data_IF_130738594794
#
_entry.id   IF_130738594794
#
_cell.length_a   1.000
_cell.length_b   1.000
_cell.length_c   1.000
_cell.angle_alpha   90.00
_cell.angle_beta   90.00
_cell.angle_gamma   90.00
#
_symmetry.space_group_name_H-M   'P 1'
#
loop_
_entity.id
_entity.type
_entity.pdbx_description
1 polymer ?
#
# COMPACT_ATOMS: atom_id res chain seq x y z
N UNK A 1 -1.51 -3.85 5.48
CA UNK A 1 -0.92 -4.00 3.90
C UNK A 1 -1.63 -5.65 4.58
N UNK A 2 -3.35 -5.50 3.85
CA UNK A 2 -4.30 -6.34 3.99
C UNK A 2 -4.04 -7.52 2.82
N UNK A 3 -3.20 -8.25 3.26
CA UNK A 3 -2.93 -9.96 2.31
C UNK A 3 -3.20 -10.71 2.95
N UNK A 4 -3.91 -11.37 2.83
CA UNK A 4 -3.98 -12.48 3.92
C UNK A 4 -3.22 -14.26 3.12
N UNK A 5 -3.31 -14.16 1.76
CA UNK A 5 -2.84 -15.04 0.71
C UNK A 5 -1.23 -14.66 0.23
N UNK A 6 -0.43 -14.36 0.24
CA UNK A 6 0.99 -13.24 -0.61
C UNK A 6 1.13 -14.23 -1.79
N UNK A 7 1.00 -14.28 -3.11
CA UNK A 7 0.99 -15.02 -4.22
C UNK A 7 2.14 -15.21 -4.76
N UNK A 8 2.91 -14.08 -4.38
CA UNK A 8 4.76 -14.04 -5.00
C UNK A 8 5.42 -15.45 -3.88
N UNK A 9 4.82 -15.61 -2.68
CA UNK A 9 5.84 -16.30 -2.45
C UNK A 9 6.20 -17.59 -2.90
N UNK A 10 5.47 -18.17 -3.74
CA UNK A 10 5.66 -19.36 -4.45
C UNK A 10 7.12 -19.20 -5.12
N UNK A 11 7.01 -17.95 -5.56
CA UNK A 11 8.02 -17.75 -6.25
C UNK A 11 9.33 -17.44 -5.68
N UNK A 12 9.22 -16.81 -4.31
CA UNK A 12 10.32 -17.11 -3.25
C UNK A 12 10.87 -18.77 -3.03
N UNK A 13 10.20 -19.55 -3.01
CA UNK A 13 10.11 -20.82 -2.24
C UNK A 13 11.56 -21.50 -3.89
N UNK A 14 10.78 -20.84 -4.92
CA UNK A 14 11.34 -21.53 -6.32
C UNK A 14 12.87 -21.00 -6.43
N UNK A 15 12.82 -19.60 -5.72
CA UNK A 15 14.32 -18.94 -5.95
C UNK A 15 15.35 -19.30 -4.82
N UNK A 16 15.05 -19.68 -3.45
CA UNK A 16 15.74 -20.59 -2.67
C UNK A 16 15.86 -21.42 -2.85
N UNK A 17 15.04 -22.58 -2.78
CA UNK A 17 15.24 -24.20 -2.72
C UNK A 17 14.28 -24.90 -1.30
N UNK A 18 14.93 -23.63 -0.13
CA UNK A 18 14.78 -23.97 1.27
C UNK A 18 14.51 -22.79 2.18
N UNK A 19 13.45 -23.20 3.00
CA UNK A 19 12.83 -22.29 4.03
C UNK A 19 14.39 -21.34 4.40
N UNK A 20 14.93 -22.49 5.07
CA UNK A 20 16.29 -22.31 5.46
C UNK A 20 17.34 -21.18 5.17
N UNK A 21 17.30 -20.90 3.82
CA UNK A 21 18.31 -20.27 3.17
C UNK A 21 17.67 -19.10 2.85
N UNK A 22 16.47 -19.18 2.79
CA UNK A 22 15.07 -17.61 2.70
C UNK A 22 15.86 -17.17 3.86
N UNK A 23 15.08 -17.50 5.12
CA UNK A 23 15.56 -17.21 6.51
C UNK A 23 16.68 -16.73 6.89
N UNK A 24 18.02 -16.86 6.22
CA UNK A 24 19.15 -16.02 6.19
C UNK A 24 19.20 -14.95 5.65
N UNK A 25 18.61 -14.84 4.49
CA UNK A 25 18.92 -13.36 3.22
C UNK A 25 16.84 -12.84 4.11
N UNK A 26 15.94 -12.89 4.37
CA UNK A 26 15.25 -12.10 4.57
C UNK A 26 14.46 -11.71 5.68
N UNK A 27 14.11 -11.00 6.53
CA UNK A 27 14.07 -10.53 7.70
C UNK A 27 12.27 -10.01 7.60
N UNK A 28 11.17 -10.55 8.61
CA UNK A 28 10.22 -9.84 8.77
C UNK A 28 9.87 -9.39 9.87
N UNK A 29 8.97 -7.97 9.83
CA UNK A 29 9.14 -7.43 11.26
C UNK A 29 7.21 -6.80 11.04
N UNK A 30 6.54 -6.95 11.75
CA UNK A 30 4.72 -6.97 11.96
C UNK A 30 5.03 -5.31 12.70
N UNK A 31 4.47 -4.02 12.06
CA UNK A 31 4.08 -2.95 12.92
C UNK A 31 2.19 -3.57 13.25
N UNK A 32 1.86 -3.10 13.70
CA UNK A 32 0.18 -2.40 14.34
C UNK A 32 0.16 -1.12 13.90
N UNK A 33 -1.35 -0.86 13.86
CA UNK A 33 -1.79 0.70 13.17
C UNK A 33 -1.42 1.27 14.32
N UNK A 34 -1.06 1.48 15.60
CA UNK A 34 -0.95 2.17 16.14
C UNK A 34 0.65 2.47 15.99
N UNK A 35 1.33 1.58 15.50
CA UNK A 35 3.42 1.56 15.40
C UNK A 35 3.38 2.37 13.79
N UNK A 36 2.46 2.49 13.16
CA UNK A 36 2.51 2.93 11.94
C UNK A 36 1.56 4.65 12.53
N UNK A 37 0.73 4.55 12.60
CA UNK A 37 0.19 6.00 13.59
C UNK A 37 1.36 6.62 13.83
N UNK A 38 1.84 6.44 15.12
CA UNK A 38 3.35 7.01 15.81
C UNK A 38 4.36 7.06 14.94
N UNK A 39 4.79 6.13 14.17
CA UNK A 39 5.82 6.33 13.06
C UNK A 39 5.55 7.37 12.05
N UNK A 40 4.19 7.62 11.30
CA UNK A 40 4.04 9.01 10.63
C UNK A 40 4.14 10.43 11.32
N UNK A 41 3.60 10.22 12.37
CA UNK A 41 3.37 11.16 13.70
C UNK A 41 5.12 11.85 13.90
N UNK A 42 6.01 10.35 14.20
CA UNK A 42 7.49 10.89 14.16
C UNK A 42 7.83 11.41 12.79
N UNK A 43 7.85 11.01 11.98
CA UNK A 43 8.46 10.93 10.98
C UNK A 43 8.20 12.95 10.13
N UNK A 44 6.83 13.00 10.41
CA UNK A 44 6.58 14.40 10.46
C UNK A 44 6.96 15.40 11.20
N UNK A 45 7.16 15.52 12.60
CA UNK A 45 7.75 15.95 13.73
C UNK A 45 9.07 16.14 13.58
N UNK A 46 9.73 15.54 13.42
CA UNK A 46 11.01 15.47 12.75
C UNK A 46 11.74 15.80 11.51
N UNK A 47 11.04 15.72 10.76
CA UNK A 47 11.65 15.85 8.92
C UNK A 47 10.68 16.67 7.74
N UNK A 48 9.67 16.81 8.65
CA UNK A 48 8.82 17.70 8.29
C UNK A 48 8.33 17.13 6.37
N UNK A 49 8.04 15.59 6.51
CA UNK A 49 7.82 14.41 5.51
C UNK A 49 6.65 14.30 5.89
N UNK A 50 5.80 13.81 4.93
CA UNK A 50 4.70 13.57 4.62
C UNK A 50 4.72 12.29 4.34
N UNK A 51 4.49 10.86 4.91
CA UNK A 51 4.31 9.71 4.15
C UNK A 51 3.42 8.49 4.56
N UNK A 52 2.96 8.06 3.64
CA UNK A 52 1.96 7.46 3.57
C UNK A 52 1.88 5.84 4.78
N UNK A 53 1.16 5.70 4.86
CA UNK A 53 0.85 4.37 6.19
C UNK A 53 1.55 3.27 5.71
N UNK A 54 1.70 2.69 4.30
CA UNK A 54 2.79 1.98 4.09
C UNK A 54 4.69 2.03 3.90
N UNK A 55 4.69 3.40 3.65
CA UNK A 55 6.02 3.75 3.91
C UNK A 55 6.39 3.93 5.05
N UNK A 56 5.87 4.25 6.33
CA UNK A 56 5.40 4.18 7.69
C UNK A 56 6.26 3.37 8.23
N UNK A 57 5.36 2.01 7.63
CA UNK A 57 5.21 1.03 7.90
C UNK A 57 6.88 0.40 7.87
N UNK A 58 7.57 0.62 6.42
CA UNK A 58 8.99 0.66 6.15
C UNK A 58 10.36 0.99 7.19
N UNK A 59 9.87 2.20 7.62
CA UNK A 59 10.12 3.31 8.31
C UNK A 59 10.27 2.50 9.46
N UNK A 60 9.26 1.84 10.53
CA UNK A 60 9.03 1.30 11.53
C UNK A 60 9.75 0.35 11.64
N UNK A 61 9.83 -0.92 10.58
CA UNK A 61 10.38 -1.52 10.52
C UNK A 61 11.98 -1.73 10.45
N UNK A 62 12.53 -0.38 9.87
CA UNK A 62 14.35 0.04 9.82
C UNK A 62 14.64 0.79 11.21
N UNK A 63 13.87 0.84 11.76
CA UNK A 63 14.01 0.80 13.35
C UNK A 63 14.45 -0.47 13.97
N UNK A 64 14.02 -1.54 13.92
CA UNK A 64 14.36 -2.95 14.30
C UNK A 64 15.71 -3.64 13.56
N UNK A 65 16.44 -2.67 13.14
CA UNK A 65 17.33 -3.14 11.93
C UNK A 65 18.21 -2.53 12.28
N UNK A 66 19.71 -3.34 11.91
CA UNK A 66 21.38 -2.50 12.08
C UNK A 66 21.36 -1.37 11.47
N UNK A 67 22.18 -0.32 12.06
CA UNK A 67 22.36 1.06 12.38
C UNK A 67 23.33 1.66 11.06
N UNK A 68 23.09 0.32 9.92
CA UNK A 68 23.80 1.12 8.49
C UNK A 68 22.96 1.71 7.31
N UNK A 69 23.69 2.01 5.86
CA UNK A 69 22.61 2.74 5.84
C UNK A 69 21.25 1.98 4.92
N UNK A 70 20.22 2.22 4.78
CA UNK A 70 19.20 1.53 4.51
C UNK A 70 18.41 2.30 3.41
N UNK A 71 17.50 1.68 2.31
CA UNK A 71 17.21 2.33 1.26
C UNK A 71 15.24 1.98 1.60
N UNK A 72 14.30 3.02 2.00
CA UNK A 72 13.66 2.44 2.31
C UNK A 72 12.46 2.56 0.63
N UNK A 73 11.84 1.76 0.30
CA UNK A 73 10.79 1.92 -0.88
C UNK A 73 9.60 2.83 -0.45
N UNK A 74 9.23 3.76 -1.24
CA UNK A 74 7.94 4.34 -0.57
C UNK A 74 7.09 4.20 -2.02
N UNK A 75 6.08 3.17 -1.47
CA UNK A 75 5.12 2.96 -2.31
C UNK A 75 3.82 2.78 -3.17
N UNK A 76 3.41 4.21 -2.31
CA UNK A 76 2.35 5.37 -2.79
C UNK A 76 2.45 6.49 -2.09
N UNK A 77 2.07 7.18 -2.62
CA UNK A 77 2.45 8.64 -2.58
C UNK A 77 1.21 8.72 -1.44
N UNK A 78 1.61 10.07 -0.84
CA UNK A 78 0.51 10.31 0.80
C UNK A 78 -0.94 10.82 0.05
N UNK A 79 -0.91 11.04 -1.03
CA UNK A 79 -2.29 11.56 -1.18
C UNK A 79 -3.30 10.38 -1.68
N UNK A 80 -2.71 9.36 -1.92
CA UNK A 80 -3.88 8.06 -1.91
C UNK A 80 -4.40 7.87 -0.42
N UNK A 81 -3.59 8.43 0.45
CA UNK A 81 -4.39 7.69 1.70
C UNK A 81 -4.53 9.34 2.86
N UNK A 82 -5.03 10.38 1.63
CA UNK A 82 -4.88 11.31 2.27
C UNK A 82 -5.80 12.02 4.06
N UNK A 83 -7.46 11.22 3.68
CA UNK A 83 -8.26 11.32 5.23
C UNK A 83 -7.24 10.61 6.15
N UNK A 84 -6.87 9.87 6.24
CA UNK A 84 -6.53 9.06 7.61
C UNK A 84 -4.99 9.88 7.75
N UNK A 85 -4.66 10.38 7.12
CA UNK A 85 -2.72 11.17 7.19
C UNK A 85 -3.22 12.26 7.91
N UNK A 86 -4.64 13.14 7.06
CA UNK A 86 -4.68 14.47 7.47
C UNK A 86 -5.29 14.49 8.95
N UNK A 87 -5.80 13.48 9.68
CA UNK A 87 -6.31 13.07 10.75
C UNK A 87 -5.02 12.91 11.80
N UNK A 88 -3.82 12.42 11.16
CA UNK A 88 -3.24 12.56 12.39
C UNK A 88 -2.29 13.64 12.18
N UNK A 89 -1.62 14.10 11.70
CA UNK A 89 -0.80 15.07 11.40
C UNK A 89 -1.52 16.92 11.21
N UNK A 90 -2.98 16.67 11.10
CA UNK A 90 -3.66 17.91 11.25
C UNK A 90 -3.17 19.06 10.13
N UNK A 91 -2.71 18.43 8.98
CA UNK A 91 -1.98 19.41 7.47
C UNK A 91 -2.43 18.44 6.67
N UNK A 92 -3.01 19.42 5.62
CA UNK A 92 -3.36 19.21 4.23
C UNK A 92 -2.56 18.33 3.37
N UNK A 93 -3.16 17.48 2.77
CA UNK A 93 -1.69 17.11 1.82
C UNK A 93 -2.40 17.27 0.77
N UNK A 94 -1.34 18.17 -0.22
CA UNK A 94 -1.38 18.35 -1.51
C UNK A 94 -1.44 17.12 -2.36
N UNK A 95 -2.94 17.70 -2.91
CA UNK A 95 -3.10 16.58 -4.15
C UNK A 95 -2.54 17.00 -5.31
N UNK A 96 -1.80 15.87 -6.18
CA UNK A 96 -1.31 15.70 -7.46
C UNK A 96 -2.13 16.14 -8.73
N UNK A 97 -2.09 17.32 -9.86
CA UNK A 97 -2.73 17.73 -10.66
C UNK A 97 -3.29 16.72 -11.65
N UNK A 98 -2.34 15.27 -11.74
CA UNK A 98 -2.96 14.31 -12.09
C UNK A 98 -3.92 13.52 -11.78
N UNK A 99 -3.90 13.72 -10.19
CA UNK A 99 -4.79 13.17 -9.60
C UNK A 99 -6.11 13.59 -9.02
N UNK A 100 -5.90 15.05 -9.39
CA UNK A 100 -6.98 15.88 -9.28
C UNK A 100 -8.51 15.99 -10.26
N UNK A 101 -7.31 15.92 -11.73
CA UNK A 101 -8.28 15.40 -13.00
C UNK A 101 -8.84 14.12 -12.88
N UNK A 102 -8.05 13.07 -12.36
CA UNK A 102 -8.86 11.56 -12.14
C UNK A 102 -10.16 12.05 -11.13
N UNK A 103 -9.73 12.35 -9.84
CA UNK A 103 -11.09 12.65 -8.90
C UNK A 103 -12.28 13.11 -9.35
N UNK A 104 -11.93 14.33 -10.93
CA UNK A 104 -12.85 15.29 -11.22
C UNK A 104 -13.47 14.52 -11.86
N UNK A 105 -13.66 13.50 -12.40
CA UNK A 105 -13.72 12.71 -13.18
C UNK A 105 -15.31 11.70 -12.64
N UNK A 106 -16.31 11.66 -13.60
CA UNK A 106 -17.72 10.85 -12.82
C UNK A 106 -17.34 9.18 -12.72
N UNK A 107 -17.18 8.63 -11.33
CA UNK A 107 -16.97 7.20 -11.38
C UNK A 107 -18.35 6.72 -11.96
N UNK A 108 -17.43 5.69 -12.24
CA UNK A 108 -18.82 4.23 -13.24
C UNK A 108 -18.47 2.81 -12.62
N UNK A 109 -19.62 3.07 -11.52
CA UNK A 109 -19.49 1.58 -10.93
C UNK A 109 -20.25 0.76 -11.30
N UNK A 110 -20.25 -0.71 -10.83
CA UNK A 110 -21.46 -1.82 -11.10
C UNK A 110 -21.89 -2.41 -9.75
N UNK A 111 -23.20 -1.98 -8.87
CA UNK A 111 -22.99 -2.16 -7.40
C UNK A 111 -23.88 -3.37 -6.66
N UNK A 112 -23.83 -4.05 -7.65
CA UNK A 112 -24.84 -5.23 -7.99
C UNK A 112 -24.73 -6.74 -8.21
N UNK A 113 -23.03 -6.97 -7.77
CA UNK A 113 -22.39 -8.18 -8.28
C UNK A 113 -22.24 -8.52 -6.90
N UNK A 114 -22.95 -10.02 -6.82
CA UNK A 114 -23.17 -10.93 -5.99
C UNK A 114 -22.63 -12.17 -6.05
N UNK A 115 -22.82 -12.50 -7.39
CA UNK A 115 -22.59 -13.67 -8.05
C UNK A 115 -21.08 -13.92 -9.00
N UNK A 116 -20.80 -15.23 -9.08
CA UNK A 116 -19.25 -15.34 -10.42
C UNK A 116 -20.62 -14.89 -11.61
N UNK A 117 -21.71 -15.16 -11.61
CA UNK A 117 -22.37 -14.99 -12.86
C UNK A 117 -22.39 -13.90 -13.66
N UNK A 118 -22.62 -12.93 -12.13
CA UNK A 118 -23.11 -11.83 -12.36
C UNK A 118 -21.89 -10.64 -12.82
N UNK A 119 -20.57 -11.40 -13.26
CA UNK A 119 -19.35 -11.02 -13.30
C UNK A 119 -19.23 -11.40 -14.72
N UNK A 120 -19.55 -12.26 -14.77
CA UNK A 120 -19.50 -12.98 -16.24
C UNK A 120 -20.08 -12.49 -16.77
N UNK A 121 -21.56 -12.23 -16.52
CA UNK A 121 -22.71 -11.14 -17.76
C UNK A 121 -22.61 -9.61 -17.83
N UNK A 122 -21.46 -8.70 -17.03
CA UNK A 122 -20.86 -7.67 -17.05
C UNK A 122 -19.89 -7.82 -18.16
N UNK A 123 -19.25 -8.74 -17.94
CA UNK A 123 -17.59 -8.74 -18.85
C UNK A 123 -18.02 -9.17 -20.16
N UNK A 124 -18.83 -10.05 -20.00
CA UNK A 124 -19.45 -10.63 -22.36
C UNK A 124 -19.57 -9.35 -22.54
N UNK A 125 -21.41 -8.76 -21.46
CA UNK A 125 -21.71 -7.93 -22.01
C UNK A 125 -21.54 -6.62 -22.35
N UNK A 126 -19.78 -5.84 -21.94
CA UNK A 126 -19.13 -4.81 -22.28
C UNK A 126 -18.04 -5.56 -23.50
N UNK A 127 -17.84 -6.30 -23.86
CA UNK A 127 -17.24 -7.26 -25.20
C UNK A 127 -17.99 -7.17 -26.35
N UNK A 128 -19.36 -7.26 -25.86
CA UNK A 128 -20.58 -6.63 -26.99
C UNK A 128 -20.92 -5.57 -27.63
N UNK A 129 -20.25 -4.64 -27.03
CA UNK A 129 -20.83 -3.40 -27.08
C UNK A 129 -19.11 -2.30 -26.90
N UNK A 130 -17.89 -2.79 -26.78
CA UNK A 130 -16.92 -2.18 -27.27
C UNK A 130 -16.45 -1.42 -29.46
N UNK A 131 -17.05 -1.23 -29.40
CA UNK A 131 -16.51 -0.45 -30.21
C UNK A 131 -15.39 0.23 -30.52
#
# INVERSE_FOLDING_TARGET
MDVGNPSNFERLHYLFNYFKTFKNEVKAIRASDDDIKNTVKTIYKKHKMIVCPHTATAFYARQHLSKQPWIVVATADPSKCDTVIEDMIHTPIPVPPQLQMMLETQAQNVTSVTTLEDIRKIIIFKNMHAD
#
